data_IF_671261098893
#
_entry.id   IF_671261098893
#
_cell.length_a   1.000
_cell.length_b   1.000
_cell.length_c   1.000
_cell.angle_alpha   90.00
_cell.angle_beta   90.00
_cell.angle_gamma   90.00
#
_symmetry.space_group_name_H-M   'P 1'
#
loop_
_entity.id
_entity.type
_entity.pdbx_description
1 polymer ?
#
# COMPACT_ATOMS: atom_id res chain seq x y z
N UNK A 1 7.31 15.87 18.25
CA UNK A 1 7.85 16.55 17.34
C UNK A 1 8.35 15.28 16.23
N UNK A 2 7.22 15.11 15.18
CA UNK A 2 8.16 14.20 14.32
C UNK A 2 8.27 14.58 13.23
N UNK A 3 9.04 15.60 12.90
CA UNK A 3 9.42 15.90 11.37
C UNK A 3 9.99 14.73 10.81
N UNK A 4 9.64 13.91 9.83
CA UNK A 4 10.72 13.10 9.03
C UNK A 4 11.98 14.04 8.94
N UNK A 5 13.22 13.51 9.38
CA UNK A 5 14.07 13.94 9.57
C UNK A 5 14.42 13.09 7.98
N UNK A 6 15.01 14.06 6.86
CA UNK A 6 15.24 13.93 5.59
C UNK A 6 16.44 12.92 6.04
N UNK A 7 16.23 11.97 5.13
CA UNK A 7 17.03 10.68 5.09
C UNK A 7 18.16 11.16 3.82
N UNK A 8 19.63 10.69 3.93
CA UNK A 8 20.15 10.55 2.94
C UNK A 8 21.56 9.99 2.72
N UNK A 9 22.88 9.90 2.36
CA UNK A 9 23.15 8.64 2.60
C UNK A 9 23.52 7.42 1.88
N UNK A 10 24.20 6.34 2.22
CA UNK A 10 24.34 4.87 1.71
C UNK A 10 23.17 4.43 1.97
N UNK A 11 22.03 4.12 0.76
CA UNK A 11 20.74 3.42 0.85
C UNK A 11 21.13 1.82 0.37
N UNK A 12 20.28 0.72 1.09
CA UNK A 12 20.12 -0.40 0.21
C UNK A 12 18.70 -0.42 0.26
N UNK A 13 18.46 -2.24 -0.74
CA UNK A 13 16.92 -2.12 -0.76
C UNK A 13 16.89 -3.44 -1.08
N UNK A 14 15.89 -4.10 0.06
CA UNK A 14 15.86 -5.53 0.02
C UNK A 14 14.35 -5.81 -0.75
N UNK A 15 14.07 -6.50 -1.54
CA UNK A 15 13.01 -7.00 -2.10
C UNK A 15 13.31 -6.04 -3.66
N UNK A 16 13.19 -6.67 -4.72
CA UNK A 16 14.00 -5.95 -6.09
C UNK A 16 12.88 -5.99 -7.09
N UNK A 17 11.15 -6.72 -6.55
CA UNK A 17 10.35 -6.20 -7.34
C UNK A 17 10.26 -4.68 -8.03
N UNK A 18 8.72 -4.81 -8.54
CA UNK A 18 8.09 -3.26 -9.84
C UNK A 18 8.07 -2.40 -8.53
N UNK A 19 7.92 -2.28 -7.10
CA UNK A 19 7.76 -1.37 -6.56
C UNK A 19 9.02 -1.24 -6.02
N UNK A 20 10.23 -1.24 -6.01
CA UNK A 20 11.89 -0.78 -5.90
C UNK A 20 11.99 0.11 -6.60
N UNK A 21 11.47 -0.14 -7.94
CA UNK A 21 11.91 1.13 -8.97
C UNK A 21 11.69 2.19 -8.79
N UNK A 22 10.49 2.43 -7.92
CA UNK A 22 10.67 3.64 -7.33
C UNK A 22 11.49 4.10 -6.42
N UNK A 23 11.49 3.80 -5.26
CA UNK A 23 12.70 3.97 -4.57
C UNK A 23 13.98 4.14 -5.58
N UNK A 24 14.39 3.22 -6.15
CA UNK A 24 15.73 3.51 -6.92
C UNK A 24 16.21 4.74 -7.73
N UNK A 25 14.81 4.93 -8.38
CA UNK A 25 14.75 6.24 -9.40
C UNK A 25 14.56 7.72 -8.37
N UNK A 26 14.10 7.68 -7.19
CA UNK A 26 14.43 8.47 -5.76
C UNK A 26 15.68 8.71 -5.62
N UNK A 27 16.31 7.83 -5.20
CA UNK A 27 17.03 7.77 -4.50
C UNK A 27 19.18 7.99 -5.39
N UNK A 28 18.36 7.76 -6.84
CA UNK A 28 19.22 8.19 -8.29
C UNK A 28 19.19 9.53 -8.64
N UNK A 29 18.05 9.65 -8.30
CA UNK A 29 17.97 11.67 -8.57
C UNK A 29 18.40 12.56 -7.73
N UNK A 30 19.10 12.19 -6.75
CA UNK A 30 19.66 13.23 -5.64
C UNK A 30 21.02 12.39 -5.56
N UNK A 31 21.55 13.71 -5.16
CA UNK A 31 23.03 13.97 -4.59
C UNK A 31 23.81 13.43 -4.13
N UNK A 32 23.03 13.38 -2.80
CA UNK A 32 23.00 13.19 -1.71
C UNK A 32 22.87 11.65 -1.13
N UNK A 33 22.50 11.40 -2.17
CA UNK A 33 22.44 9.69 -1.79
C UNK A 33 22.65 8.76 -2.91
N UNK A 34 23.27 7.85 -2.52
CA UNK A 34 23.75 6.11 -2.95
C UNK A 34 23.29 5.26 -2.73
N UNK A 35 21.94 4.25 -4.00
CA UNK A 35 22.11 3.20 -3.85
C UNK A 35 23.65 2.29 -3.60
N UNK A 36 23.77 1.60 -2.60
CA UNK A 36 25.27 0.86 -2.15
C UNK A 36 24.96 -0.82 -2.81
N UNK A 37 23.68 -1.33 -2.62
CA UNK A 37 23.16 -2.72 -2.41
C UNK A 37 22.05 -2.76 -2.70
N UNK A 38 21.73 -3.87 -3.21
CA UNK A 38 20.56 -4.87 -3.54
C UNK A 38 19.75 -6.10 -2.68
N UNK A 39 19.32 -6.30 -2.46
CA UNK A 39 19.16 -7.58 -1.82
C UNK A 39 18.03 -8.22 -2.72
N UNK A 40 18.02 -9.29 -2.94
CA UNK A 40 16.63 -10.21 -3.41
C UNK A 40 17.07 -11.78 -3.51
N UNK A 41 16.05 -13.31 -3.46
CA UNK A 41 16.67 -14.01 -3.66
C UNK A 41 16.35 -14.18 -5.70
N UNK A 42 16.01 -13.46 -6.42
CA UNK A 42 16.33 -13.35 -7.38
C UNK A 42 17.24 -12.20 -8.34
N UNK A 43 18.31 -12.46 -8.60
CA UNK A 43 19.48 -12.29 -9.43
C UNK A 43 19.13 -11.65 -10.91
N UNK A 44 18.22 -12.13 -11.75
CA UNK A 44 17.94 -11.08 -12.52
C UNK A 44 17.25 -9.90 -12.54
N UNK A 45 16.53 -10.02 -11.10
CA UNK A 45 15.84 -8.40 -11.18
C UNK A 45 16.48 -7.69 -10.47
N UNK A 46 17.88 -8.18 -9.53
CA UNK A 46 18.58 -7.15 -9.36
C UNK A 46 20.07 -7.19 -10.69
N UNK A 47 19.88 -7.70 -11.83
CA UNK A 47 20.66 -7.06 -12.75
C UNK A 47 19.72 -6.19 -13.53
N UNK A 48 18.40 -6.09 -13.76
CA UNK A 48 17.18 -5.41 -14.05
C UNK A 48 17.56 -4.23 -13.89
N UNK A 49 17.62 -4.04 -12.46
CA UNK A 49 17.93 -3.08 -11.55
C UNK A 49 19.17 -2.00 -12.22
N UNK A 50 20.10 -2.99 -11.96
CA UNK A 50 21.43 -2.49 -12.13
C UNK A 50 21.73 -1.87 -13.19
N UNK A 51 20.94 -2.47 -14.50
CA UNK A 51 20.89 -1.83 -15.90
C UNK A 51 20.29 -0.77 -15.35
N UNK A 52 19.08 -0.28 -15.08
CA UNK A 52 18.42 1.23 -14.51
C UNK A 52 19.84 2.09 -13.98
N UNK A 53 20.64 1.53 -13.05
CA UNK A 53 21.23 2.82 -12.88
C UNK A 53 22.11 3.31 -13.50
N UNK A 54 22.41 1.88 -14.61
CA UNK A 54 23.42 2.56 -15.12
C UNK A 54 23.02 3.87 -16.22
N UNK A 55 21.65 3.45 -16.71
CA UNK A 55 20.91 4.14 -17.67
C UNK A 55 20.82 5.58 -17.13
N UNK A 56 20.52 5.45 -15.68
CA UNK A 56 20.92 7.04 -14.89
C UNK A 56 22.50 7.28 -14.59
N UNK A 57 23.03 7.21 -15.25
CA UNK A 57 24.60 7.28 -14.86
C UNK A 57 25.18 6.96 -13.29
N UNK A 58 24.84 6.16 -13.02
CA UNK A 58 24.93 5.83 -11.47
C UNK A 58 25.59 4.51 -11.23
N UNK A 59 26.61 4.48 -10.22
CA UNK A 59 27.71 3.22 -10.18
C UNK A 59 26.25 1.74 -9.82
N UNK A 60 26.54 1.41 -10.26
CA UNK A 60 26.25 -0.69 -10.09
C UNK A 60 26.14 -0.23 -8.33
N UNK A 61 24.74 -1.08 -8.07
CA UNK A 61 24.87 -1.64 -6.57
C UNK A 61 25.45 -3.04 -6.32
N UNK A 62 26.24 -3.66 -5.58
CA UNK A 62 26.46 -4.22 -4.56
C UNK A 62 25.29 -5.35 -5.36
N UNK A 63 25.12 -6.71 -5.24
CA UNK A 63 24.30 -7.67 -5.18
C UNK A 63 24.24 -8.71 -3.56
N UNK A 64 23.55 -8.95 -2.96
CA UNK A 64 23.39 -9.77 -2.03
C UNK A 64 21.97 -10.41 -1.75
N UNK A 65 22.69 -12.33 -1.65
CA UNK A 65 21.29 -13.15 -1.42
C UNK A 65 20.71 -12.87 0.13
N UNK A 66 19.30 -13.21 0.46
CA UNK A 66 18.77 -13.15 1.80
C UNK A 66 19.72 -13.43 2.52
N UNK A 67 20.20 -14.96 2.18
CA UNK A 67 20.67 -15.34 3.40
C UNK A 67 22.18 -14.59 4.12
N UNK A 68 23.02 -14.11 2.95
CA UNK A 68 24.35 -13.45 3.40
C UNK A 68 23.58 -11.89 3.85
N UNK A 69 22.20 -11.10 4.48
CA UNK A 69 21.63 -10.26 4.64
C UNK A 69 22.40 -9.45 5.78
N UNK A 70 23.08 -10.37 6.95
CA UNK A 70 23.82 -10.15 7.53
C UNK A 70 25.20 -9.22 7.64
N UNK A 71 25.90 -9.97 6.24
CA UNK A 71 26.97 -9.64 5.81
C UNK A 71 26.99 -8.25 5.38
N UNK A 72 25.59 -8.37 4.19
CA UNK A 72 25.52 -6.76 3.94
C UNK A 72 25.32 -5.63 4.95
N UNK A 73 24.58 -5.72 5.91
CA UNK A 73 24.74 -4.86 7.02
C UNK A 73 25.91 -4.51 7.47
N UNK A 74 26.68 -5.20 7.77
CA UNK A 74 27.95 -5.50 8.61
C UNK A 74 29.19 -4.61 7.55
N UNK A 75 29.18 -4.38 6.11
CA UNK A 75 29.77 -4.70 5.30
C UNK A 75 29.65 -3.50 4.86
N UNK A 76 28.40 -2.80 4.18
CA UNK A 76 27.72 -1.84 3.95
C UNK A 76 27.28 -0.57 4.25
N UNK A 77 27.32 -0.69 5.75
CA UNK A 77 27.44 0.43 6.55
C UNK A 77 26.25 1.45 6.04
N UNK A 78 24.94 1.12 6.02
CA UNK A 78 24.25 1.26 5.47
C UNK A 78 23.41 2.51 6.59
N UNK A 79 23.23 3.99 5.92
CA UNK A 79 22.45 4.78 6.81
C UNK A 79 20.33 4.33 6.88
N UNK A 80 20.38 3.85 5.36
CA UNK A 80 19.34 3.77 5.28
C UNK A 80 18.76 2.27 4.61
N UNK A 81 18.01 1.65 5.44
CA UNK A 81 17.52 0.43 4.04
C UNK A 81 15.79 0.38 3.80
N UNK A 82 15.87 0.64 2.99
CA UNK A 82 13.95 0.13 2.02
C UNK A 82 13.74 -0.91 1.79
N UNK A 83 12.98 -1.62 2.66
CA UNK A 83 12.26 -2.85 2.24
C UNK A 83 10.89 -2.98 1.83
N UNK A 84 11.04 -3.74 0.33
CA UNK A 84 9.97 -3.97 -0.62
C UNK A 84 9.82 -5.10 -1.03
N UNK A 85 9.65 -5.79 0.16
CA UNK A 85 9.58 -7.82 -0.10
C UNK A 85 8.23 -7.96 -0.21
N UNK A 86 7.91 -9.30 0.06
CA UNK A 86 6.68 -9.61 0.46
C UNK A 86 6.31 -9.82 2.10
N UNK A 87 5.18 -8.72 1.84
CA UNK A 87 4.92 -8.38 3.20
C UNK A 87 4.97 -9.34 3.82
N UNK A 88 4.31 -11.01 4.36
CA UNK A 88 5.11 -11.69 5.33
C UNK A 88 6.74 -11.69 5.38
N UNK A 89 7.67 -11.36 4.96
CA UNK A 89 8.97 -11.31 5.14
C UNK A 89 9.68 -10.03 5.70
N UNK A 90 8.51 -9.17 5.94
CA UNK A 90 8.80 -7.42 6.15
C UNK A 90 10.11 -7.76 7.94
N UNK A 91 9.10 -8.31 8.73
CA UNK A 91 9.70 -8.38 9.95
C UNK A 91 11.77 -8.84 9.76
N UNK A 92 11.65 -9.61 9.11
CA UNK A 92 12.92 -10.53 9.18
C UNK A 92 14.23 -9.74 8.44
N UNK A 93 13.83 -8.06 7.67
CA UNK A 93 14.65 -7.53 7.19
C UNK A 93 14.69 -6.45 8.08
N UNK A 94 13.45 -5.71 8.56
CA UNK A 94 13.53 -4.43 9.56
C UNK A 94 14.01 -4.82 10.95
N UNK A 95 13.95 -6.38 11.13
CA UNK A 95 14.54 -6.29 12.87
C UNK A 95 16.07 -6.29 12.67
N UNK A 96 16.36 -7.21 12.13
CA UNK A 96 18.05 -6.81 11.97
C UNK A 96 19.16 -5.60 11.35
N UNK A 97 18.01 -4.47 10.81
CA UNK A 97 18.59 -3.61 9.70
C UNK A 97 18.39 -2.40 11.40
N UNK A 98 17.32 -3.10 12.22
CA UNK A 98 17.13 -1.86 13.60
C UNK A 98 18.66 -2.03 14.25
N UNK A 99 18.47 -3.32 14.50
CA UNK A 99 19.48 -3.77 15.71
C UNK A 99 21.36 -3.61 14.66
N UNK A 100 21.14 -3.64 13.76
CA UNK A 100 22.43 -2.87 12.99
C UNK A 100 22.34 -1.08 12.99
N UNK A 101 21.58 -0.65 13.82
CA UNK A 101 21.45 1.34 13.85
C UNK A 101 21.02 1.38 12.65
N UNK A 102 20.49 0.76 11.63
CA UNK A 102 20.04 1.42 9.86
C UNK A 102 18.92 1.87 10.35
N UNK A 103 18.16 3.12 10.11
CA UNK A 103 17.23 3.55 9.10
C UNK A 103 16.29 2.89 8.37
N UNK A 104 15.54 2.28 8.99
CA UNK A 104 14.26 1.62 8.15
C UNK A 104 13.17 2.04 7.56
N UNK A 105 13.14 2.42 5.82
CA UNK A 105 11.65 2.73 5.21
C UNK A 105 11.26 1.43 4.86
N UNK A 106 10.17 0.89 5.44
CA UNK A 106 9.41 -0.33 4.90
C UNK A 106 8.06 0.02 3.71
N UNK A 107 7.63 -0.48 3.28
CA UNK A 107 6.78 -0.65 2.21
C UNK A 107 5.53 -0.95 3.39
N UNK A 108 4.19 -0.90 2.93
CA UNK A 108 3.15 -0.74 3.89
C UNK A 108 2.75 -2.27 3.06
N UNK A 109 2.00 -3.39 3.85
CA UNK A 109 1.67 -2.99 5.20
C UNK A 109 3.16 -3.29 6.82
N UNK A 110 3.41 -2.37 7.52
CA UNK A 110 4.38 -2.90 8.41
C UNK A 110 4.64 -4.70 8.38
N UNK A 111 4.00 -5.04 8.39
CA UNK A 111 4.17 -6.76 8.64
C UNK A 111 2.56 -7.38 8.06
N UNK A 112 2.24 -8.71 8.72
CA UNK A 112 1.02 -9.61 7.69
C UNK A 112 -0.32 -10.41 9.25
N UNK A 113 1.07 -10.14 10.58
CA UNK A 113 0.66 -10.84 12.27
C UNK A 113 0.81 -10.16 12.90
N UNK A 114 0.29 -11.07 14.44
CA UNK A 114 0.44 -10.28 15.13
C UNK A 114 1.98 -9.95 15.98
N UNK A 115 2.36 -11.21 16.32
CA UNK A 115 3.87 -11.95 16.70
C UNK A 115 4.43 -11.19 15.72
N UNK A 116 4.71 -11.23 14.31
CA UNK A 116 5.46 -10.32 13.34
C UNK A 116 5.49 -8.44 13.89
N UNK A 117 4.54 -7.88 14.14
CA UNK A 117 4.48 -6.48 15.05
C UNK A 117 4.89 -6.40 16.15
N UNK A 118 4.54 -7.54 16.97
CA UNK A 118 5.13 -7.19 18.19
C UNK A 118 6.71 -7.14 18.12
N UNK A 119 7.00 -7.72 17.44
CA UNK A 119 8.85 -8.35 16.96
C UNK A 119 9.16 -6.93 16.70
N UNK A 120 8.85 -6.35 15.66
CA UNK A 120 8.97 -5.14 15.31
C UNK A 120 9.03 -3.73 15.87
N UNK A 121 8.20 -3.84 16.99
CA UNK A 121 8.05 -2.62 17.83
C UNK A 121 8.63 -3.41 18.95
N UNK A 122 8.83 -4.33 19.38
CA UNK A 122 10.11 -4.46 20.59
C UNK A 122 11.43 -3.95 19.79
N UNK A 123 11.99 -4.46 18.59
CA UNK A 123 13.22 -3.62 18.03
C UNK A 123 13.34 -2.53 17.95
N UNK A 124 12.35 -1.85 17.62
CA UNK A 124 12.07 -0.34 17.77
C UNK A 124 12.62 0.28 19.01
N UNK A 125 11.89 -0.51 19.92
CA UNK A 125 11.68 -0.06 21.57
C UNK A 125 13.09 -0.28 22.19
N UNK A 126 13.92 -1.74 22.17
CA UNK A 126 15.60 -2.01 22.28
C UNK A 126 16.37 -1.01 21.66
N UNK A 127 16.04 -0.74 20.47
CA UNK A 127 17.53 0.21 19.85
C UNK A 127 17.49 1.17 19.93
N UNK A 128 16.13 1.82 19.57
CA UNK A 128 15.47 3.37 19.46
C UNK A 128 16.08 3.63 18.23
N UNK A 129 15.79 2.94 17.49
CA UNK A 129 15.72 2.72 15.98
C UNK A 129 15.04 3.54 15.33
N UNK A 130 14.84 4.07 14.14
CA UNK A 130 13.44 4.59 12.99
C UNK A 130 13.43 3.60 12.25
N UNK A 131 11.79 3.82 12.39
CA UNK A 131 11.26 2.88 11.55
C UNK A 131 10.04 3.53 10.96
N UNK A 132 10.13 3.99 9.41
CA UNK A 132 8.69 4.73 8.91
C UNK A 132 8.29 3.75 7.63
N UNK A 133 6.79 3.62 8.32
CA UNK A 133 5.91 3.18 7.25
C UNK A 133 5.43 4.11 5.88
N UNK A 134 5.64 3.40 4.70
CA UNK A 134 5.47 4.24 3.38
C UNK A 134 3.95 4.43 2.99
N UNK A 135 3.23 5.09 3.82
CA UNK A 135 1.80 5.24 3.90
C UNK A 135 1.90 6.97 2.42
N UNK A 136 1.93 6.25 1.66
CA UNK A 136 1.71 7.54 0.35
C UNK A 136 0.82 8.23 0.14
N UNK A 137 -0.71 7.83 0.68
CA UNK A 137 -1.90 8.63 0.28
C UNK A 137 -1.88 9.83 1.73
N UNK A 138 -0.85 9.85 2.43
CA UNK A 138 -0.81 10.68 3.75
C UNK A 138 -0.41 11.81 3.25
N UNK A 139 0.62 11.83 1.98
CA UNK A 139 0.99 12.66 1.02
C UNK A 139 0.04 13.28 -0.42
N UNK A 140 -0.82 12.66 -0.20
CA UNK A 140 -1.76 13.58 -1.28
C UNK A 140 -2.36 14.77 -1.41
N UNK A 141 -2.26 15.57 -2.02
CA UNK A 141 -2.98 17.25 -1.26
C UNK A 141 -4.42 16.93 -0.85
N UNK A 142 -5.26 16.25 -1.84
CA UNK A 142 -6.69 16.17 -1.42
C UNK A 142 -6.89 15.51 0.24
N UNK A 143 -5.51 15.01 0.66
CA UNK A 143 -6.16 14.24 2.23
C UNK A 143 -5.93 15.32 3.26
N UNK A 144 -4.44 16.17 2.82
CA UNK A 144 -4.19 17.10 3.55
C UNK A 144 -5.29 18.37 3.53
N UNK A 145 -6.24 18.52 2.52
CA UNK A 145 -7.18 19.56 2.78
C UNK A 145 -8.29 19.03 3.86
N UNK A 146 -8.78 17.67 3.75
CA UNK A 146 -9.43 16.82 4.66
C UNK A 146 -9.38 16.61 6.06
N UNK A 147 -7.60 16.33 6.35
CA UNK A 147 -7.17 16.65 8.03
C UNK A 147 -7.47 17.96 8.19
N UNK A 148 -6.95 18.84 7.17
CA UNK A 148 -6.74 20.30 8.13
C UNK A 148 -8.28 21.46 8.12
N UNK A 149 -9.57 20.35 7.31
CA UNK A 149 -10.66 21.01 7.60
C UNK A 149 -11.30 20.49 8.91
N UNK A 150 -11.11 19.18 9.22
CA UNK A 150 -11.29 18.23 10.36
C UNK A 150 -10.64 19.15 11.66
N UNK A 151 -9.44 18.87 11.51
CA UNK A 151 -8.27 19.89 12.64
C UNK A 151 -8.81 20.93 12.44
N UNK A 152 -9.24 22.17 11.92
CA UNK A 152 -10.14 23.55 12.08
C UNK A 152 -11.35 23.59 12.84
N UNK A 153 -12.15 22.42 13.20
CA UNK A 153 -13.31 22.34 14.15
C UNK A 153 -14.33 21.99 12.94
N UNK A 154 -14.15 22.62 11.81
CA UNK A 154 -15.78 22.69 10.84
C UNK A 154 -16.48 21.95 10.77
N UNK A 155 -16.77 20.66 11.30
CA UNK A 155 -17.44 19.80 11.90
C UNK A 155 -17.58 19.40 13.48
N UNK A 156 -16.82 20.47 14.03
CA UNK A 156 -16.29 19.96 15.62
C UNK A 156 -16.06 18.38 16.02
N UNK A 157 -17.04 17.80 16.77
CA UNK A 157 -16.42 16.93 17.18
C UNK A 157 -17.11 15.02 16.25
N UNK A 158 -15.77 14.51 15.55
CA UNK A 158 -16.53 13.53 15.05
C UNK A 158 -16.79 12.95 15.32
N UNK A 159 -18.14 11.77 14.74
CA UNK A 159 -19.00 11.26 16.00
C UNK A 159 -19.24 9.62 15.10
N UNK A 160 -19.22 10.00 13.45
CA UNK A 160 -18.96 8.89 12.90
C UNK A 160 -18.65 8.80 11.46
N UNK A 161 -18.35 8.12 10.97
CA UNK A 161 -17.25 8.06 9.68
C UNK A 161 -17.98 6.99 8.75
N UNK A 162 -18.30 7.00 7.65
CA UNK A 162 -19.12 5.91 6.72
C UNK A 162 -17.57 5.72 5.43
N UNK A 163 -17.27 4.90 5.17
CA UNK A 163 -16.26 4.71 4.38
C UNK A 163 -16.11 3.49 3.29
N UNK A 164 -16.42 3.52 2.07
CA UNK A 164 -16.68 2.74 0.99
C UNK A 164 -15.32 3.05 0.01
N UNK A 165 -14.51 1.91 -0.64
CA UNK A 165 -13.71 2.02 -1.12
C UNK A 165 -13.74 0.28 -2.27
N UNK A 166 -13.66 1.26 -3.83
CA UNK A 166 -13.59 0.35 -4.96
C UNK A 166 -12.75 0.24 -5.82
N UNK A 167 -12.28 -0.80 -5.69
CA UNK A 167 -11.28 -1.47 -6.25
C UNK A 167 -11.88 -2.16 -7.75
N UNK A 168 -11.68 -1.81 -8.99
CA UNK A 168 -12.04 -1.97 -10.72
C UNK A 168 -11.45 -3.59 -10.65
N UNK A 169 -12.01 -3.92 -11.54
CA UNK A 169 -11.78 -5.26 -12.03
C UNK A 169 -10.17 -5.41 -12.57
N UNK A 170 -9.84 -4.55 -12.58
CA UNK A 170 -8.27 -4.74 -13.10
C UNK A 170 -7.28 -4.44 -11.87
N UNK A 171 -7.45 -3.62 -10.98
CA UNK A 171 -6.29 -3.32 -9.69
C UNK A 171 -6.84 -4.44 -8.27
N UNK A 172 -8.61 -5.10 -8.56
CA UNK A 172 -8.91 -5.91 -7.79
C UNK A 172 -8.22 -7.10 -7.89
N UNK A 173 -8.49 -7.51 -9.51
CA UNK A 173 -7.87 -8.76 -9.74
C UNK A 173 -6.23 -8.99 -9.49
N UNK A 174 -5.66 -7.96 -9.20
CA UNK A 174 -3.83 -8.43 -9.54
C UNK A 174 -3.60 -8.74 -8.01
N UNK A 175 -4.26 -8.37 -6.95
CA UNK A 175 -4.54 -9.01 -5.61
C UNK A 175 -4.58 -10.63 -5.88
N UNK A 176 -5.23 -11.09 -6.49
CA UNK A 176 -5.75 -12.68 -6.73
C UNK A 176 -5.00 -13.25 -7.78
N UNK A 177 -4.06 -13.03 -8.54
CA UNK A 177 -3.19 -13.42 -9.46
C UNK A 177 -1.64 -13.70 -9.16
N UNK A 178 -1.26 -13.49 -7.69
CA UNK A 178 -0.37 -13.51 -7.23
C UNK A 178 -0.24 -13.95 -5.46
N UNK A 179 1.28 -13.79 -5.32
CA UNK A 179 1.50 -14.17 -3.83
C UNK A 179 0.45 -13.84 -2.53
N UNK A 180 -0.06 -12.50 -3.15
CA UNK A 180 -1.45 -11.75 -1.81
C UNK A 180 -2.80 -12.32 -1.82
N UNK A 181 -2.97 -13.25 -2.71
CA UNK A 181 -3.75 -14.68 -2.92
C UNK A 181 -4.07 -15.38 -1.45
N UNK A 182 -3.03 -15.17 -0.91
CA UNK A 182 -2.74 -15.87 0.18
C UNK A 182 -2.58 -15.20 1.56
N UNK A 183 -2.92 -15.70 2.44
CA UNK A 183 -3.41 -14.62 3.25
C UNK A 183 -2.45 -15.02 4.29
N UNK A 184 -1.65 -16.04 4.15
CA UNK A 184 -0.10 -15.92 4.79
C UNK A 184 0.83 -15.20 4.70
N UNK A 185 0.52 -14.85 3.39
CA UNK A 185 1.52 -13.73 2.83
C UNK A 185 1.11 -12.41 3.24
N UNK A 186 0.44 -11.98 2.94
CA UNK A 186 -0.18 -10.42 2.29
C UNK A 186 -1.24 -10.66 3.97
N UNK A 187 -1.54 -11.34 4.64
CA UNK A 187 -2.85 -11.12 5.64
C UNK A 187 -4.30 -10.22 5.30
N UNK A 188 -4.22 -10.78 4.19
CA UNK A 188 -5.62 -10.40 3.17
C UNK A 188 -5.64 -9.11 2.65
N UNK A 189 -6.40 -8.75 2.01
CA UNK A 189 -7.25 -7.44 1.63
C UNK A 189 -7.21 -6.37 2.98
N UNK A 190 -8.14 -6.69 3.93
CA UNK A 190 -7.81 -5.89 5.34
C UNK A 190 -6.62 -5.25 6.02
N UNK A 191 -5.45 -6.38 5.49
CA UNK A 191 -4.25 -5.57 6.38
C UNK A 191 -3.62 -5.25 4.60
N UNK A 192 -3.17 -6.40 3.91
CA UNK A 192 -2.46 -5.56 2.97
C UNK A 192 -2.68 -4.34 2.14
N UNK A 193 -4.01 -3.83 1.98
CA UNK A 193 -4.37 -3.11 1.08
C UNK A 193 -5.18 -1.41 2.00
N UNK A 194 -6.25 -2.02 2.86
CA UNK A 194 -7.36 -1.27 3.73
C UNK A 194 -6.28 -0.62 4.99
N UNK A 195 -5.11 -1.35 5.43
CA UNK A 195 -3.92 -0.25 5.97
C UNK A 195 -4.06 0.67 5.81
N UNK A 196 -3.65 1.07 4.17
CA UNK A 196 -4.02 2.67 3.69
C UNK A 196 -5.27 3.21 4.29
N UNK A 197 -6.08 2.62 4.11
CA UNK A 197 -7.58 3.11 4.41
C UNK A 197 -7.46 3.40 5.81
N UNK A 198 -7.35 2.74 6.59
CA UNK A 198 -7.25 2.78 8.27
C UNK A 198 -6.41 3.82 8.47
N UNK A 199 -5.07 3.83 8.19
CA UNK A 199 -4.10 4.95 8.28
C UNK A 199 -4.73 6.33 8.17
N UNK A 200 -5.33 6.37 7.16
CA UNK A 200 -5.79 7.78 6.40
C UNK A 200 -7.23 8.06 7.51
N UNK A 201 -8.09 7.10 7.93
CA UNK A 201 -8.84 7.89 9.08
C UNK A 201 -8.18 7.74 9.98
N UNK A 202 -7.60 6.68 10.58
CA UNK A 202 -6.53 7.45 12.12
C UNK A 202 -5.38 8.71 12.02
N UNK A 203 -5.34 9.02 10.85
CA UNK A 203 -4.63 10.45 10.71
C UNK A 203 -6.17 11.38 10.73
N UNK A 204 -6.83 11.17 9.56
CA UNK A 204 -8.08 12.57 10.01
C UNK A 204 -8.65 13.24 11.24
N UNK A 205 -9.00 11.69 11.80
CA UNK A 205 -9.70 12.23 13.02
C UNK A 205 -8.64 12.42 14.35
N UNK A 206 -7.46 11.64 13.86
CA UNK A 206 -6.54 11.57 15.36
C UNK A 206 -6.66 10.93 16.08
N UNK A 207 -7.32 9.61 15.91
CA UNK A 207 -8.07 9.28 17.08
C UNK A 207 -6.94 7.41 16.89
N UNK A 208 -6.99 6.48 17.89
CA UNK A 208 -6.48 5.28 17.89
C UNK A 208 -7.86 4.25 17.79
N UNK A 209 -7.71 2.95 16.81
CA UNK A 209 -8.75 2.09 16.71
C UNK A 209 -8.64 1.40 17.98
N UNK A 210 -9.99 0.43 19.09
CA UNK A 210 -9.84 0.10 19.73
C UNK A 210 -11.05 -1.29 19.68
N UNK A 211 -11.67 -1.45 19.31
CA UNK A 211 -12.70 -2.53 18.92
C UNK A 211 -13.03 -2.65 17.39
N UNK A 212 -13.03 -3.80 16.79
CA UNK A 212 -13.53 -4.10 15.60
C UNK A 212 -14.71 -5.52 15.36
N UNK A 213 -15.14 -5.77 14.49
CA UNK A 213 -16.21 -6.31 14.25
C UNK A 213 -16.62 -6.11 12.97
N UNK A 214 -16.68 -7.59 11.96
CA UNK A 214 -16.65 -7.05 10.82
C UNK A 214 -16.99 -9.08 10.06
N UNK A 215 -17.51 -8.69 9.01
CA UNK A 215 -17.88 -10.02 7.87
C UNK A 215 -16.92 -9.57 6.49
N UNK A 216 -16.80 -11.02 5.89
CA UNK A 216 -15.95 -10.87 5.12
C UNK A 216 -15.96 -12.30 4.16
N UNK A 217 -16.30 -12.47 2.95
CA UNK A 217 -15.99 -13.28 1.90
C UNK A 217 -15.51 -13.52 0.53
N UNK A 218 -14.97 -14.47 0.28
CA UNK A 218 -14.56 -14.40 -1.48
C UNK A 218 -15.61 -14.42 -2.21
N UNK A 219 -16.23 -13.26 -2.77
CA UNK A 219 -17.64 -13.51 -3.34
C UNK A 219 -17.80 -13.47 -5.09
N UNK A 220 -16.70 -12.56 -5.16
CA UNK A 220 -16.60 -12.66 -6.96
C UNK A 220 -15.30 -13.49 -7.53
N UNK A 221 -14.07 -13.46 -7.14
CA UNK A 221 -12.75 -13.98 -7.64
C UNK A 221 -13.14 -15.91 -6.67
N UNK A 222 -11.97 -16.10 -7.34
CA UNK A 222 -12.26 -17.85 -6.59
C UNK A 222 -13.03 -18.95 -7.42
N UNK A 223 -12.77 -19.91 -7.70
CA UNK A 223 -13.66 -21.45 -8.35
C UNK A 223 -14.51 -21.08 -8.24
N UNK A 224 -15.26 -20.89 -7.18
CA UNK A 224 -16.69 -21.32 -6.60
C UNK A 224 -17.14 -20.14 -7.00
N UNK A 225 -17.28 -18.85 -6.79
CA UNK A 225 -18.11 -17.71 -7.17
C UNK A 225 -17.95 -17.25 -8.76
N UNK A 226 -16.85 -18.07 -9.22
CA UNK A 226 -16.03 -17.69 -10.68
C UNK A 226 -17.34 -18.54 -11.25
N UNK A 227 -17.46 -19.76 -11.29
CA UNK A 227 -18.39 -20.69 -11.91
C UNK A 227 -19.46 -20.78 -11.62
N UNK A 228 -20.21 -20.11 -10.47
CA UNK A 228 -21.62 -19.51 -10.76
C UNK A 228 -21.64 -18.31 -11.43
N UNK A 229 -20.65 -17.91 -11.60
CA UNK A 229 -20.73 -15.94 -12.06
C UNK A 229 -20.72 -16.58 -13.89
N UNK A 230 -19.94 -17.52 -14.05
CA UNK A 230 -19.71 -17.90 -15.41
C UNK A 230 -18.77 -17.50 -15.86
N UNK A 231 -17.80 -16.48 -15.02
CA UNK A 231 -16.25 -16.21 -15.57
C UNK A 231 -15.10 -16.66 -15.00
N UNK A 232 -15.31 -18.16 -14.68
CA UNK A 232 -14.04 -18.70 -14.70
C UNK A 232 -14.21 -19.34 -15.72
N UNK A 233 -12.40 -19.93 -15.84
CA UNK A 233 -12.31 -20.23 -17.20
C UNK A 233 -10.66 -21.54 -16.99
N UNK A 234 -10.94 -22.26 -17.28
CA UNK A 234 -10.16 -23.74 -16.43
C UNK A 234 -8.87 -23.42 -17.57
N UNK A 235 -7.88 -23.03 -16.30
CA UNK A 235 -6.06 -22.88 -16.57
C UNK A 235 -5.72 -22.28 -15.18
N UNK A 236 -4.36 -22.17 -15.15
CA UNK A 236 -3.89 -22.46 -14.42
C UNK A 236 -2.99 -20.76 -14.14
N UNK A 237 -2.62 -20.74 -15.67
CA UNK A 237 -1.60 -19.07 -15.51
C UNK A 237 -2.07 -18.99 -17.12
N UNK A 238 -2.01 -17.67 -17.43
CA UNK A 238 -2.51 -16.81 -18.44
C UNK A 238 -1.51 -17.11 -19.85
N UNK A 239 -0.41 -17.18 -19.68
CA UNK A 239 0.83 -17.41 -20.67
C UNK A 239 0.50 -18.92 -21.31
N UNK A 240 0.34 -19.85 -20.47
CA UNK A 240 -0.04 -21.31 -20.95
C UNK A 240 -0.70 -21.78 -22.15
N UNK A 241 -2.11 -20.82 -22.03
CA UNK A 241 -2.84 -21.49 -22.76
C UNK A 241 -3.73 -20.18 -23.85
N UNK A 242 -4.18 -19.99 -24.63
CA UNK A 242 -5.10 -19.97 -25.59
C UNK A 242 -6.65 -19.26 -24.94
N UNK A 243 -7.11 -20.06 -23.97
CA UNK A 243 -8.06 -19.90 -22.95
C UNK A 243 -7.99 -18.57 -22.61
N UNK A 244 -6.94 -17.77 -22.19
CA UNK A 244 -6.64 -16.90 -21.64
C UNK A 244 -6.60 -15.45 -22.62
N UNK A 245 -6.47 -15.60 -24.23
CA UNK A 245 -6.18 -14.74 -24.70
C UNK A 245 -7.05 -13.27 -24.71
N UNK A 246 -8.65 -13.86 -24.59
CA UNK A 246 -9.72 -13.05 -24.45
C UNK A 246 -10.24 -12.62 -23.17
N UNK A 247 -9.52 -13.46 -22.25
CA UNK A 247 -9.92 -13.49 -20.60
C UNK A 247 -9.92 -12.17 -20.22
N UNK A 248 -10.80 -11.33 -20.12
CA UNK A 248 -10.62 -9.66 -19.20
C UNK A 248 -9.88 -9.29 -17.99
N UNK A 249 -9.62 -10.54 -17.52
CA UNK A 249 -9.17 -10.67 -16.15
C UNK A 249 -7.47 -11.48 -16.67
N UNK A 250 -7.53 -11.76 -17.68
CA UNK A 250 -5.86 -12.41 -17.78
C UNK A 250 -4.97 -11.00 -18.27
N UNK A 251 -3.63 -11.20 -17.21
CA UNK A 251 -3.02 -10.36 -17.52
C UNK A 251 -1.49 -11.04 -18.57
N UNK A 252 -0.68 -10.22 -19.64
CA UNK A 252 -0.53 -10.94 -20.30
C UNK A 252 1.21 -9.89 -20.13
N UNK A 253 2.06 -10.45 -19.59
CA UNK A 253 3.32 -10.05 -18.98
C UNK A 253 4.22 -9.71 -20.32
N UNK A 254 3.73 -10.65 -21.73
CA UNK A 254 4.53 -10.49 -22.82
C UNK A 254 4.68 -9.07 -23.13
N UNK A 255 3.24 -8.32 -23.38
CA UNK A 255 2.49 -7.23 -23.93
C UNK A 255 3.46 -6.01 -23.53
N UNK A 256 4.06 -5.65 -22.01
CA UNK A 256 4.55 -5.13 -21.50
C UNK A 256 6.54 -5.40 -21.16
N UNK A 257 7.27 -4.51 -21.87
CA UNK A 257 8.75 -4.97 -21.54
C UNK A 257 9.13 -5.38 -20.46
N UNK A 258 8.65 -4.26 -19.55
CA UNK A 258 9.35 -3.68 -17.77
C UNK A 258 9.10 -4.93 -16.63
N UNK A 259 7.54 -5.21 -17.26
CA UNK A 259 7.29 -6.88 -16.37
C UNK A 259 7.70 -8.06 -16.96
N UNK A 260 7.66 -8.26 -18.32
CA UNK A 260 8.50 -9.13 -18.93
C UNK A 260 9.74 -9.46 -18.42
N UNK A 261 10.86 -8.43 -18.43
CA UNK A 261 12.23 -8.79 -17.97
C UNK A 261 11.98 -8.62 -16.24
N UNK A 262 11.13 -8.32 -15.66
CA UNK A 262 11.14 -8.21 -14.29
C UNK A 262 10.67 -9.58 -13.29
N UNK A 263 9.62 -10.21 -14.64
CA UNK A 263 8.88 -11.37 -14.23
C UNK A 263 8.81 -12.87 -14.48
N UNK A 264 8.48 -12.53 -15.96
CA UNK A 264 8.36 -13.37 -17.16
C UNK A 264 9.85 -14.04 -17.32
N UNK A 265 10.51 -13.43 -17.61
CA UNK A 265 12.07 -13.56 -17.67
C UNK A 265 12.81 -14.69 -16.47
N UNK A 266 12.13 -13.74 -15.74
CA UNK A 266 13.11 -13.94 -14.49
C UNK A 266 12.23 -15.28 -13.32
N UNK A 267 11.31 -15.98 -13.74
CA UNK A 267 10.68 -16.84 -12.83
C UNK A 267 11.02 -18.37 -13.01
N UNK A 268 12.20 -18.58 -14.03
CA UNK A 268 12.89 -19.48 -13.63
C UNK A 268 13.92 -19.45 -12.79
N UNK A 269 14.53 -18.30 -11.94
CA UNK A 269 15.37 -18.68 -10.64
C UNK A 269 14.78 -18.69 -9.84
N UNK A 270 13.19 -18.38 -9.35
CA UNK A 270 12.49 -18.63 -7.96
C UNK A 270 10.82 -18.85 -8.16
N UNK A 271 10.48 -19.61 -9.66
CA UNK A 271 9.09 -20.16 -10.05
C UNK A 271 8.01 -18.74 -9.42
N UNK A 272 8.61 -18.12 -9.38
CA UNK A 272 7.16 -16.79 -9.00
C UNK A 272 6.47 -16.22 -10.50
N UNK A 273 5.20 -16.62 -10.37
CA UNK A 273 4.77 -16.71 -11.24
C UNK A 273 3.37 -15.52 -11.32
N UNK A 274 3.16 -14.45 -12.03
CA UNK A 274 2.79 -13.35 -11.36
C UNK A 274 1.17 -13.46 -12.80
N UNK A 275 0.91 -14.08 -13.51
CA UNK A 275 -0.40 -14.10 -14.10
C UNK A 275 -0.66 -15.51 -14.10
N UNK A 276 -0.88 -15.62 -12.81
CA UNK A 276 -1.75 -16.91 -12.51
C UNK A 276 -3.18 -16.49 -12.32
N UNK A 277 -4.07 -17.67 -12.97
CA UNK A 277 -5.23 -17.00 -12.92
C UNK A 277 -6.25 -16.64 -11.59
N UNK A 278 -7.37 -16.20 -11.38
CA UNK A 278 -8.14 -15.15 -9.94
C UNK A 278 -9.10 -15.28 -10.41
N UNK A 279 -9.66 -17.01 -11.13
CA UNK A 279 -10.49 -17.91 -10.22
C UNK A 279 -10.21 -19.30 -9.60
N UNK A 280 -9.18 -19.03 -9.27
CA UNK A 280 -8.27 -20.50 -8.90
C UNK A 280 -8.87 -21.11 -7.84
N UNK A 281 -9.58 -22.11 -7.45
CA UNK A 281 -9.04 -22.92 -6.10
C UNK A 281 -8.29 -22.88 -4.72
N UNK A 282 -7.25 -21.88 -5.23
CA UNK A 282 -6.18 -21.31 -3.72
C UNK A 282 -6.15 -20.31 -3.18
N UNK A 283 -7.38 -19.63 -3.93
CA UNK A 283 -7.54 -18.08 -2.45
C UNK A 283 -7.96 -18.28 -1.52
N UNK A 284 -7.31 -17.74 -0.32
CA UNK A 284 -7.57 -17.59 1.03
C UNK A 284 -7.88 -16.76 1.64
N UNK A 285 -8.22 -15.35 0.76
CA UNK A 285 -8.51 -13.89 0.69
C UNK A 285 -9.80 -13.51 0.21
N UNK A 286 -10.76 -12.21 1.19
CA UNK A 286 -11.62 -12.28 0.66
C UNK A 286 -11.47 -10.87 -0.23
N UNK A 287 -12.81 -10.58 -0.86
CA UNK A 287 -12.98 -9.63 -1.82
C UNK A 287 -14.09 -8.71 -1.83
N UNK A 288 -14.79 -9.10 -0.71
CA UNK A 288 -15.98 -8.26 -0.52
C UNK A 288 -15.73 -8.38 1.19
N UNK A 289 -15.88 -7.43 1.61
CA UNK A 289 -15.33 -7.28 3.04
C UNK A 289 -15.92 -5.89 3.76
N UNK A 290 -17.00 -6.02 5.02
CA UNK A 290 -17.37 -4.62 5.75
C UNK A 290 -16.61 -5.41 7.18
N UNK A 291 -16.41 -3.99 7.84
CA UNK A 291 -16.15 -4.04 8.95
C UNK A 291 -16.67 -2.51 10.13
N UNK A 292 -17.13 -2.64 11.22
CA UNK A 292 -17.44 -1.95 12.43
C UNK A 292 -16.11 -1.55 13.39
N UNK A 293 -15.77 -0.37 13.16
CA UNK A 293 -14.35 0.28 14.28
C UNK A 293 -14.67 1.12 15.17
N UNK A 294 -14.48 1.09 16.57
CA UNK A 294 -14.82 2.38 17.41
C UNK A 294 -13.51 2.47 17.94
N UNK A 295 -13.78 3.97 17.90
CA UNK A 295 -11.91 4.42 18.68
C UNK A 295 -12.15 5.06 19.99
N UNK A 296 -11.07 5.31 20.64
CA UNK A 296 -10.58 5.70 22.21
C UNK A 296 -11.52 7.18 22.15
N UNK A 297 -11.82 8.27 20.75
CA UNK A 297 -12.63 9.37 21.35
C UNK A 297 -13.97 9.07 21.43
N UNK A 298 -14.61 7.69 21.03
CA UNK A 298 -15.79 7.33 20.72
C UNK A 298 -16.52 7.40 19.47
N UNK A 299 -15.57 7.85 18.40
CA UNK A 299 -16.29 8.34 17.15
C UNK A 299 -16.10 6.35 16.65
N UNK A 300 -17.13 6.10 15.93
CA UNK A 300 -17.32 4.97 15.19
C UNK A 300 -17.23 4.89 13.35
N UNK A 301 -16.42 4.08 13.13
CA UNK A 301 -16.52 3.91 11.85
C UNK A 301 -17.72 2.74 10.86
N UNK A 302 -17.55 2.47 9.93
CA UNK A 302 -18.53 1.91 8.74
C UNK A 302 -17.71 1.45 7.73
N UNK A 303 -16.62 0.44 7.28
CA UNK A 303 -16.03 0.61 5.66
C UNK A 303 -16.26 -0.82 5.60
N UNK A 304 -16.22 -0.70 4.02
CA UNK A 304 -16.70 -1.54 3.09
C UNK A 304 -15.78 -1.29 1.84
N UNK A 305 -15.18 -2.48 1.52
CA UNK A 305 -14.08 -3.03 0.54
C UNK A 305 -14.79 -3.57 -0.58
N UNK A 306 -14.87 -2.82 -1.92
CA UNK A 306 -14.98 -3.92 -2.95
C UNK A 306 -14.09 -4.03 -3.79
N UNK A 307 -13.68 -5.18 -4.02
CA UNK A 307 -12.44 -5.15 -4.95
C UNK A 307 -12.88 -5.84 -6.22
N UNK A 308 -14.27 -5.54 -6.74
CA UNK A 308 -14.27 -6.21 -8.32
C UNK A 308 -15.86 -4.78 -8.55
N UNK A 309 -15.31 -3.84 -8.35
CA UNK A 309 -16.39 -2.83 -8.38
C UNK A 309 -16.10 -2.55 -10.60
N UNK A 310 -17.17 -1.78 -10.78
CA UNK A 310 -16.90 -1.68 -12.69
C UNK A 310 -16.06 -0.42 -12.57
N UNK A 311 -15.58 0.45 -12.03
CA UNK A 311 -14.93 1.61 -11.14
C UNK A 311 -14.05 1.98 -10.11
N UNK A 312 -12.95 2.71 -10.22
CA UNK A 312 -12.07 3.10 -9.17
C UNK A 312 -12.24 4.17 -8.17
N UNK A 313 -12.64 3.75 -7.04
CA UNK A 313 -12.35 5.05 -6.37
C UNK A 313 -12.73 4.98 -4.69
N UNK A 314 -13.06 6.06 -4.33
CA UNK A 314 -13.80 6.12 -2.70
C UNK A 314 -14.97 7.11 -2.56
N UNK A 315 -15.51 6.73 -1.30
CA UNK A 315 -16.24 7.79 -0.65
C UNK A 315 -15.78 7.87 0.54
N UNK A 316 -15.89 8.97 1.54
CA UNK A 316 -15.70 9.03 2.94
C UNK A 316 -16.20 9.93 3.56
N UNK A 317 -17.25 9.89 4.66
CA UNK A 317 -17.82 11.35 4.96
C UNK A 317 -17.86 10.83 6.64
N UNK A 318 -17.40 12.61 6.89
CA UNK A 318 -17.44 12.48 8.31
C UNK A 318 -18.35 13.32 9.21
N UNK A 319 -19.64 12.70 10.04
CA UNK A 319 -20.31 13.09 10.80
C UNK A 319 -19.66 14.16 12.33
N UNK A 320 -19.96 15.34 12.55
CA UNK A 320 -19.56 15.63 13.99
C UNK A 320 -20.64 16.78 14.45
N UNK A 321 -20.34 16.95 15.34
CA UNK A 321 -21.46 17.52 16.31
C UNK A 321 -21.43 19.31 15.54
N UNK A 322 -21.07 19.46 14.56
CA UNK A 322 -21.26 21.08 13.62
C UNK A 322 -21.33 20.85 12.38
N UNK A 323 -21.50 19.74 11.69
CA UNK A 323 -21.96 19.44 10.68
C UNK A 323 -21.13 18.07 10.00
N UNK A 324 -20.94 18.28 8.62
CA UNK A 324 -20.72 16.72 8.08
C UNK A 324 -20.01 17.25 6.83
N UNK A 325 -18.42 16.29 6.82
CA UNK A 325 -17.83 16.52 5.66
C UNK A 325 -17.58 15.35 4.68
N UNK A 326 -17.62 15.80 3.41
CA UNK A 326 -17.97 14.14 2.19
C UNK A 326 -16.75 14.58 1.76
N UNK A 327 -15.72 13.46 1.47
CA UNK A 327 -14.97 13.36 0.32
C UNK A 327 -15.54 12.59 -0.92
N UNK A 328 -15.58 12.47 -2.26
CA UNK A 328 -15.81 11.72 -3.07
C UNK A 328 -14.53 11.58 -4.04
N UNK A 329 -13.90 10.31 -4.51
CA UNK A 329 -13.13 10.29 -4.80
C UNK A 329 -12.94 9.54 -6.22
N UNK A 330 -13.25 9.72 -8.10
CA UNK A 330 -13.30 8.67 -8.80
C UNK A 330 -11.59 8.57 -9.80
N UNK A 331 -11.01 7.52 -9.13
CA UNK A 331 -10.09 7.27 -10.01
C UNK A 331 -9.94 6.92 -11.32
N UNK A 332 -11.04 5.81 -11.47
CA UNK A 332 -11.19 5.33 -13.08
C UNK A 332 -12.56 4.92 -12.73
N UNK A 333 -13.18 5.75 -14.08
CA UNK A 333 -14.36 5.81 -13.95
C UNK A 333 -15.14 4.67 -14.70
N UNK A 334 -14.31 4.11 -15.60
CA UNK A 334 -14.61 2.83 -15.94
C UNK A 334 -13.62 2.27 -16.83
N UNK A 335 -13.19 0.57 -16.20
CA UNK A 335 -12.48 -0.07 -17.13
C UNK A 335 -12.73 -1.21 -18.55
N UNK A 336 -12.10 -0.94 -19.31
CA UNK A 336 -12.29 -1.89 -20.69
C UNK A 336 -11.39 -3.31 -20.57
N UNK A 337 -11.66 -4.77 -20.66
CA UNK A 337 -10.82 -5.27 -21.31
C UNK A 337 -9.51 -5.66 -21.90
N UNK A 338 -8.96 -5.97 -21.43
CA UNK A 338 -7.49 -6.16 -22.14
C UNK A 338 -7.58 -7.18 -23.19
N UNK A 339 -7.05 -7.64 -24.14
CA UNK A 339 -7.10 -8.90 -24.82
C UNK A 339 -5.50 -8.72 -24.77
N UNK A 340 -4.58 -10.12 -25.61
CA UNK A 340 -3.56 -10.26 -25.93
C UNK A 340 -2.75 -9.39 -26.80
N UNK A 341 -2.01 -8.78 -26.71
CA UNK A 341 -1.20 -7.81 -27.79
C UNK A 341 -2.18 -6.56 -27.85
N UNK A 342 -3.13 -6.22 -26.89
CA UNK A 342 -3.92 -4.55 -26.58
C UNK A 342 -2.96 -3.87 -25.68
N UNK A 343 -3.69 -2.95 -25.45
CA UNK A 343 -3.05 -1.48 -24.84
C UNK A 343 -2.83 -1.83 -23.70
N UNK A 344 -1.78 -1.31 -22.89
CA UNK A 344 -1.26 -1.75 -21.73
C UNK A 344 -1.24 -0.52 -20.36
N UNK A 345 -1.86 0.58 -20.54
CA UNK A 345 -2.34 1.71 -19.67
C UNK A 345 -2.49 1.11 -18.70
N UNK A 346 -2.66 1.72 -17.26
CA UNK A 346 -3.02 1.46 -16.17
C UNK A 346 -3.25 -0.32 -15.60
N UNK A 347 -1.89 -1.29 -16.16
CA UNK A 347 -2.04 -2.06 -16.05
C UNK A 347 -1.35 -2.65 -14.66
N UNK A 348 -0.40 -1.85 -13.73
CA UNK A 348 -0.13 -2.08 -12.60
C UNK A 348 -0.44 -0.85 -11.97
N UNK A 349 -1.04 -0.38 -10.80
CA UNK A 349 -1.95 0.50 -10.25
C UNK A 349 -0.64 1.41 -9.42
N UNK A 350 -0.25 2.68 -9.55
CA UNK A 350 0.41 3.57 -8.94
C UNK A 350 1.66 3.71 -10.19
N UNK A 351 1.63 3.67 -11.26
CA UNK A 351 2.78 4.26 -11.90
C UNK A 351 2.51 5.25 -12.97
N UNK A 352 1.13 5.32 -13.20
CA UNK A 352 0.46 6.56 -14.21
C UNK A 352 -0.72 6.20 -13.59
N UNK A 353 -1.34 7.71 -14.27
CA UNK A 353 -2.54 8.10 -13.62
C UNK A 353 -3.59 6.99 -14.60
N UNK A 354 -4.78 6.37 -13.77
CA UNK A 354 -5.26 5.55 -14.45
C UNK A 354 -6.30 6.33 -16.09
N UNK A 355 -6.52 5.22 -16.64
CA UNK A 355 -7.68 5.89 -17.97
C UNK A 355 -8.70 6.21 -17.24
N UNK A 356 -9.80 7.01 -18.40
CA UNK A 356 -10.83 7.39 -17.98
C UNK A 356 -11.03 8.06 -16.90
N UNK A 357 -9.63 8.91 -16.80
CA UNK A 357 -9.60 10.31 -15.21
C UNK A 357 -11.10 10.02 -14.85
N UNK A 358 -11.58 10.36 -13.52
CA UNK A 358 -13.04 10.81 -12.25
C UNK A 358 -12.39 12.03 -12.62
N UNK A 359 -13.31 12.44 -11.33
CA UNK A 359 -13.18 13.69 -10.74
C UNK A 359 -13.08 13.31 -9.36
N UNK A 360 -12.46 14.32 -8.35
CA UNK A 360 -12.58 13.90 -7.04
C UNK A 360 -13.03 15.53 -6.18
N UNK A 361 -13.94 15.34 -5.16
CA UNK A 361 -14.54 16.79 -4.61
C UNK A 361 -14.42 16.50 -3.28
N UNK A 362 -14.68 17.67 -2.38
CA UNK A 362 -14.66 17.81 -0.66
C UNK A 362 -16.07 18.74 -0.89
N UNK A 363 -17.04 18.04 0.22
CA UNK A 363 -17.66 19.09 0.22
C UNK A 363 -18.45 19.12 1.99
N UNK A 364 -18.41 20.49 2.50
CA UNK A 364 -18.51 20.97 3.79
C UNK A 364 -19.77 21.28 3.68
N UNK A 365 -21.10 20.53 4.88
CA UNK A 365 -22.45 21.17 5.17
C UNK A 365 -22.20 21.05 6.57
N UNK A 366 -22.25 22.63 7.08
CA UNK A 366 -22.30 23.22 8.17
C UNK A 366 -23.59 22.76 8.99
N UNK A 367 -24.07 22.89 10.26
CA UNK A 367 -25.90 22.97 10.27
C UNK A 367 -25.92 24.23 10.24
N UNK A 368 -27.25 24.08 9.39
CA UNK A 368 -28.07 25.48 9.42
C UNK A 368 -27.12 26.51 8.30
N UNK A 369 -26.78 26.03 7.53
CA UNK A 369 -25.88 26.87 6.36
C UNK A 369 -26.40 25.68 5.23
N UNK A 370 -25.92 26.29 3.91
CA UNK A 370 -26.21 25.90 2.93
C UNK A 370 -24.81 25.09 2.56
N UNK A 371 -24.42 24.18 1.83
CA UNK A 371 -23.37 23.06 1.34
C UNK A 371 -22.45 24.12 1.04
N UNK A 372 -21.06 23.90 0.89
CA UNK A 372 -19.81 24.39 0.31
C UNK A 372 -18.78 23.77 0.04
N UNK A 373 -18.51 23.59 -1.32
CA UNK A 373 -17.22 22.87 -2.16
C UNK A 373 -15.69 23.47 -1.67
N UNK A 374 -15.17 22.58 -1.18
CA UNK A 374 -13.99 23.34 -0.22
C UNK A 374 -12.55 22.49 -1.52
N UNK A 375 -12.08 23.82 -1.70
CA UNK A 375 -10.96 23.72 -2.79
C UNK A 375 -9.69 23.10 -2.22
N UNK A 376 -9.37 22.51 -2.80
CA UNK A 376 -8.11 22.12 -2.72
C UNK A 376 -6.58 21.75 -4.03
N UNK A 377 -5.67 21.82 -4.24
CA UNK A 377 -4.68 20.99 -5.29
C UNK A 377 -5.01 20.09 -5.41
N UNK A 378 -5.12 19.72 -7.00
CA UNK A 378 -5.16 18.64 -7.38
C UNK A 378 -3.51 18.16 -8.06
N UNK A 379 -3.26 17.31 -6.88
CA UNK A 379 -1.62 16.50 -7.17
C UNK A 379 -1.90 15.66 -8.49
N UNK A 380 -0.71 15.45 -9.08
CA UNK A 380 -0.37 14.73 -10.25
C UNK A 380 0.89 14.01 -10.52
N UNK A 381 0.32 13.11 -10.51
CA UNK A 381 1.33 11.37 -10.33
C UNK A 381 0.66 10.56 -9.94
N UNK A 382 1.51 9.97 -9.20
CA UNK A 382 1.12 8.30 -8.80
C UNK A 382 0.79 8.53 -7.60
N UNK A 383 -0.66 7.85 -7.13
CA UNK A 383 -1.69 7.99 -6.42
C UNK A 383 -2.08 9.57 -6.05
N UNK A 384 -2.16 10.60 -7.05
CA UNK A 384 -2.12 11.62 -7.00
C UNK A 384 -1.23 13.12 -6.50
N UNK A 385 0.24 12.09 -6.68
CA UNK A 385 1.30 13.10 -6.72
C UNK A 385 1.83 12.77 -5.52
N UNK A 386 1.31 11.96 -4.60
CA UNK A 386 1.44 11.27 -3.05
C UNK A 386 2.99 10.87 -3.36
N UNK A 387 3.39 9.73 -4.01
CA UNK A 387 4.16 9.09 -3.83
C UNK A 387 5.88 10.29 -3.94
N UNK A 388 5.53 10.90 -5.24
CA UNK A 388 7.09 12.15 -5.23
C UNK A 388 6.81 13.00 -4.09
N UNK A 389 5.41 13.30 -3.65
CA UNK A 389 5.91 14.16 -1.68
C UNK A 389 6.18 13.78 -1.19
N UNK A 390 5.90 12.44 -0.76
CA UNK A 390 6.79 11.60 -0.03
C UNK A 390 8.04 11.03 -0.37
N UNK A 391 8.47 11.01 -1.28
CA UNK A 391 9.84 10.69 -1.62
C UNK A 391 10.65 11.98 -1.25
N UNK A 392 9.90 13.07 -1.82
CA UNK A 392 10.92 14.94 -1.31
C UNK A 392 10.80 14.92 0.09
N UNK A 393 9.62 14.57 0.47
CA UNK A 393 10.37 14.68 2.07
C UNK A 393 11.65 14.04 2.75
N UNK A 394 10.78 12.83 2.64
CA UNK A 394 12.14 11.22 2.50
C UNK A 394 13.65 11.89 2.40
N UNK A 395 13.90 11.73 1.29
CA UNK A 395 14.79 11.75 0.47
C UNK A 395 15.38 13.10 0.62
N UNK A 396 14.69 14.28 0.62
CA UNK A 396 14.77 15.64 0.44
C UNK A 396 14.00 16.27 -1.08
N UNK A 397 14.26 17.17 -1.85
CA UNK A 397 14.02 18.07 -2.96
C UNK A 397 15.08 16.85 -3.66
N UNK A 398 14.60 17.39 -5.08
CA UNK A 398 15.14 17.02 -6.46
C UNK A 398 16.07 18.23 -6.72
N UNK A 399 17.35 17.88 -7.32
CA UNK A 399 18.17 19.26 -7.10
C UNK A 399 17.35 20.64 -8.16
N UNK A 400 17.20 21.32 -8.20
CA UNK A 400 15.98 22.67 -8.65
C UNK A 400 14.63 22.25 -8.09
N UNK A 401 14.50 21.68 -7.63
CA UNK A 401 13.14 21.90 -7.27
C UNK A 401 13.23 22.31 -5.64
N UNK A 402 12.01 23.01 -5.64
CA UNK A 402 11.51 23.08 -3.85
C UNK A 402 10.69 22.21 -3.27
N UNK A 403 10.79 21.98 -2.57
CA UNK A 403 9.76 20.95 -1.65
C UNK A 403 8.66 21.72 -0.92
N UNK A 404 7.89 20.87 -1.47
CA UNK A 404 5.93 21.63 -1.51
C UNK A 404 5.59 21.46 -0.25
N UNK A 405 5.81 22.45 0.87
CA UNK A 405 5.35 22.56 2.22
C UNK A 405 3.57 21.99 2.29
N UNK A 406 3.64 21.13 3.18
CA UNK A 406 2.06 20.84 3.61
C UNK A 406 1.89 21.69 4.79
N UNK A 407 0.56 22.22 4.97
CA UNK A 407 0.27 22.73 6.66
C UNK A 407 -0.02 21.29 7.52
N UNK A 408 -0.03 20.16 7.30
CA UNK A 408 -0.09 19.00 8.05
C UNK A 408 1.00 18.52 8.23
N UNK A 409 1.78 19.01 9.67
CA UNK A 409 2.61 18.27 10.28
C UNK A 409 3.42 17.15 10.20
N UNK A 410 1.97 15.88 10.41
CA UNK A 410 2.01 14.84 11.01
C UNK A 410 1.59 13.74 9.66
N UNK A 411 2.88 13.85 8.56
CA UNK A 411 2.66 13.23 7.22
C UNK A 411 3.68 11.61 7.67
N UNK A 412 4.25 11.60 7.89
CA UNK A 412 5.68 10.30 8.42
C UNK A 412 4.68 9.41 9.69
N UNK A 413 4.56 8.76 9.34
CA UNK A 413 3.86 6.76 10.00
C UNK A 413 4.80 6.42 10.26
N UNK A 414 5.07 6.31 11.27
CA UNK A 414 6.17 5.83 12.23
C UNK A 414 5.44 4.08 12.59
N UNK A 415 6.12 3.34 13.62
CA UNK A 415 5.44 1.74 13.98
C UNK A 415 4.74 1.74 14.52
N UNK A 416 4.51 2.70 15.25
CA UNK A 416 3.01 3.14 15.73
C UNK A 416 1.73 3.32 15.00
N UNK A 417 1.81 4.35 14.24
CA UNK A 417 0.84 4.27 13.11
C UNK A 417 0.83 3.18 11.89
N UNK A 418 1.48 2.21 11.59
CA UNK A 418 1.59 1.47 11.04
C UNK A 418 0.62 0.07 11.86
N UNK A 419 1.32 0.12 13.40
CA UNK A 419 0.80 -1.26 14.06
C UNK A 419 -0.73 -0.88 13.98
N UNK A 420 -1.21 0.40 14.41
CA UNK A 420 -2.33 0.70 14.52
C UNK A 420 -3.31 0.45 13.46
N UNK A 421 -2.84 0.60 11.60
CA UNK A 421 -3.27 0.72 10.86
C UNK A 421 -3.31 -1.18 9.99
N UNK A 422 -2.64 -1.74 10.86
CA UNK A 422 -2.72 -3.23 10.17
C UNK A 422 -3.59 -3.67 11.47
N UNK A 423 -3.33 -3.57 12.38
CA UNK A 423 -4.48 -3.91 14.13
C UNK A 423 -5.45 -4.02 13.17
N UNK A 424 -6.54 -3.05 12.78
CA UNK A 424 -7.81 -3.34 12.09
C UNK A 424 -8.45 -4.26 11.45
N UNK A 425 -7.04 -4.60 10.64
CA UNK A 425 -7.13 -5.55 9.60
C UNK A 425 -6.96 -7.17 9.92
N UNK A 426 -6.04 -6.87 10.89
CA UNK A 426 -5.96 -8.57 11.94
C UNK A 426 -7.06 -8.90 12.74
N UNK A 427 -7.65 -7.34 13.30
CA UNK A 427 -8.64 -7.92 14.31
C UNK A 427 -10.04 -8.41 13.55
N UNK A 428 -9.71 -7.46 12.36
CA UNK A 428 -10.94 -8.00 11.27
C UNK A 428 -10.82 -9.46 10.64
N UNK A 429 -9.82 -9.95 10.23
CA UNK A 429 -9.80 -11.58 9.85
C UNK A 429 -9.57 -12.22 11.06
N UNK A 430 -9.45 -11.83 12.01
CA UNK A 430 -9.43 -12.57 13.67
C UNK A 430 -11.27 -12.71 13.83
N UNK A 431 -12.31 -11.37 13.55
CA UNK A 431 -13.89 -10.85 13.43
C UNK A 431 -14.32 -12.16 12.42
N UNK A 432 -13.91 -12.59 11.02
CA UNK A 432 -14.03 -12.68 10.17
C UNK A 432 -14.30 -14.53 10.61
N UNK A 433 -13.04 -14.64 11.49
CA UNK A 433 -13.30 -16.71 11.11
C UNK A 433 -14.25 -16.70 12.50
N UNK A 434 -13.91 -16.02 13.77
CA UNK A 434 -14.90 -16.13 14.68
C UNK A 434 -16.24 -15.64 15.44
N UNK A 435 -16.56 -14.28 14.27
CA UNK A 435 -17.67 -14.19 14.47
C UNK A 435 -18.42 -13.14 15.72
N UNK A 436 -17.20 -12.79 16.07
CA UNK A 436 -16.95 -11.92 17.63
C UNK A 436 -16.60 -10.72 17.51
N UNK A 437 -16.77 -9.96 17.91
CA UNK A 437 -16.09 -8.36 18.34
C UNK A 437 -15.30 -8.77 19.03
N UNK A 438 -13.85 -8.31 18.61
CA UNK A 438 -12.42 -8.35 18.54
C UNK A 438 -11.51 -6.80 19.14
N UNK A 439 -10.97 -6.82 20.29
CA UNK A 439 -10.34 -5.61 20.81
C UNK A 439 -8.98 -5.82 20.65
N UNK A 440 -8.44 -4.80 19.99
CA UNK A 440 -6.93 -4.45 19.86
C UNK A 440 -6.38 -4.52 20.37
N UNK A 441 -6.31 -4.28 21.73
CA UNK A 441 -5.52 -4.13 23.02
C UNK A 441 -4.96 -5.94 23.22
N UNK A 442 -6.20 -6.58 23.25
CA UNK A 442 -6.26 -8.25 23.51
C UNK A 442 -5.22 -8.65 22.59
N UNK A 443 -5.78 -8.00 21.02
CA UNK A 443 -5.26 -8.71 20.20
C UNK A 443 -3.84 -8.27 20.37
N UNK A 444 -3.44 -7.27 20.38
CA UNK A 444 -2.11 -7.18 20.09
C UNK A 444 -1.04 -7.16 21.72
N UNK A 445 -2.04 -8.13 22.69
CA UNK A 445 -0.98 -8.07 23.87
C UNK A 445 -0.71 -6.98 24.43
N UNK A 446 -0.57 -5.57 23.64
CA UNK A 446 0.01 -4.50 24.09
C UNK A 446 -0.79 -3.25 24.08
N UNK A 447 -0.62 -2.25 24.88
CA UNK A 447 -1.65 -1.23 24.23
C UNK A 447 -0.39 0.21 23.69
N UNK A 448 -1.10 0.62 22.95
CA UNK A 448 -0.18 1.46 21.82
C UNK A 448 -0.19 3.24 22.17
#
# INVERSE_FOLDING_TARGET
MSGTTKVGGRAGIVGTGHRARLYIRAISERPDSQLICLCDLNDERMKFHNNLLKELGRPQAKTYHPDDFGKMLEEEKLDVLVVTTVDATHDLYIVPALHAGVRVLTEKPMTTDVDKCRRILKAVDDTKGSLQVLFNYRYNPVHWKVEEVIAAGKIGNVKSVHFEWLLDTVHGADYFRRWHRYKNKSGGLMVHKASHHFDLVNFWINAKPKEVFGMGSLAFYGSESGGKSGWARDYYRARDTDAAADDPFAIHLGDEPSLKALYQDAEHVDGYHRDMNVFADDITIEDDMAVLVKYDNKATMTYHLTAYSPWEGYRVMFNGDKGRLELEVVESAFRLPKTRGGATEGLVHGEKALPNKGSSKITLHPLWSTAQDIPFEIGVGGHGGGDERMLDQIFGARPGMVEKDSAVTRLGANQVDGALAMAVGLAANESFKSGKLVKIDELLGITL
#
